data_IF_178736850958
#
_entry.id   IF_178736850958
#
_cell.length_a   1.000
_cell.length_b   1.000
_cell.length_c   1.000
_cell.angle_alpha   90.00
_cell.angle_beta   90.00
_cell.angle_gamma   90.00
#
_symmetry.space_group_name_H-M   'P 1'
#
loop_
_entity.id
_entity.type
_entity.pdbx_description
1 polymer ?
#
# COMPACT_ATOMS: atom_id res chain seq x y z
N UNK A 1 4.20 -26.66 -1.64
CA UNK A 1 3.04 -25.61 -2.35
C UNK A 1 4.61 -24.59 -2.57
N UNK A 2 4.47 -24.40 -4.52
CA UNK A 2 5.57 -23.27 -5.22
C UNK A 2 5.15 -22.21 -4.70
N UNK A 3 6.12 -21.55 -3.75
CA UNK A 3 5.40 -20.15 -3.79
C UNK A 3 5.96 -19.43 -4.60
N UNK A 4 5.17 -18.67 -5.60
CA UNK A 4 5.37 -17.77 -6.72
C UNK A 4 6.18 -16.82 -6.46
N UNK A 5 7.70 -16.41 -6.44
CA UNK A 5 8.15 -15.73 -6.08
C UNK A 5 8.09 -15.00 -7.16
N UNK A 6 7.15 -14.36 -7.58
CA UNK A 6 6.81 -13.32 -8.66
C UNK A 6 5.74 -12.18 -8.82
N UNK A 7 6.51 -10.77 -8.80
CA UNK A 7 5.18 -9.52 -8.80
C UNK A 7 4.13 -10.33 -9.88
N UNK A 8 3.21 -10.21 -8.94
CA UNK A 8 1.62 -10.46 -10.25
C UNK A 8 0.67 -9.94 -9.12
N UNK A 9 0.02 -9.09 -9.80
CA UNK A 9 -1.45 -8.99 -9.29
C UNK A 9 -1.98 -10.03 -7.97
N UNK A 10 -2.07 -11.40 -8.81
CA UNK A 10 -2.68 -12.22 -7.94
C UNK A 10 -1.86 -12.79 -7.03
N UNK A 11 -0.60 -12.55 -7.17
CA UNK A 11 0.30 -13.00 -5.79
C UNK A 11 0.80 -11.59 -4.71
N UNK A 12 0.59 -11.02 -4.78
CA UNK A 12 0.11 -9.86 -4.42
C UNK A 12 -1.18 -9.66 -3.54
N UNK A 13 -2.42 -10.29 -3.96
CA UNK A 13 -3.31 -10.42 -3.49
C UNK A 13 -3.62 -11.32 -2.40
N UNK A 14 -3.02 -12.80 -2.30
CA UNK A 14 -2.32 -13.43 -2.12
C UNK A 14 -2.04 -13.45 -0.76
N UNK A 15 -0.48 -12.45 -0.90
CA UNK A 15 0.68 -12.30 -0.10
C UNK A 15 -0.05 -11.49 1.16
N UNK A 16 -0.47 -10.41 0.59
CA UNK A 16 -1.77 -9.31 1.14
C UNK A 16 -2.14 -9.96 2.48
N UNK A 17 -3.50 -11.49 2.13
CA UNK A 17 -4.15 -12.05 2.89
C UNK A 17 -3.31 -12.64 3.72
N UNK A 18 -1.89 -13.42 3.49
CA UNK A 18 -0.97 -14.24 4.18
C UNK A 18 -0.68 -13.20 5.63
N UNK A 19 -0.58 -12.30 4.79
CA UNK A 19 -0.24 -10.68 6.24
C UNK A 19 -1.35 -10.16 6.96
N UNK A 20 -2.46 -10.89 6.68
CA UNK A 20 -3.79 -10.47 7.45
C UNK A 20 -4.21 -9.10 7.54
N UNK A 21 -3.77 -8.27 5.87
CA UNK A 21 -4.26 -6.58 5.55
C UNK A 21 -5.82 -6.81 5.79
N UNK A 22 -6.21 -5.90 5.61
CA UNK A 22 -7.56 -5.39 5.75
C UNK A 22 -8.25 -5.70 4.27
N UNK A 23 -9.33 -6.75 4.34
CA UNK A 23 -10.35 -7.32 3.11
C UNK A 23 -10.68 -6.33 2.54
N UNK A 24 -11.17 -5.33 3.24
CA UNK A 24 -11.41 -3.38 2.10
C UNK A 24 -10.07 -3.13 1.23
N UNK A 25 -9.31 -3.00 1.62
CA UNK A 25 -7.84 -2.17 1.28
C UNK A 25 -7.91 -3.58 0.33
N UNK A 26 -7.50 -4.61 0.72
CA UNK A 26 -7.33 -5.74 -0.78
C UNK A 26 -8.18 -5.36 -1.91
N UNK A 27 -9.16 -5.61 -1.50
CA UNK A 27 -10.74 -5.30 -2.34
C UNK A 27 -10.18 -3.96 -3.53
N UNK A 28 -9.84 -2.67 -2.72
CA UNK A 28 -9.87 -1.72 -3.38
C UNK A 28 -8.98 -1.21 -4.34
N UNK A 29 -7.66 -2.06 -3.89
CA UNK A 29 -6.52 -2.34 -4.63
C UNK A 29 -6.29 -3.08 -5.34
N UNK A 30 -7.18 -3.94 -5.49
CA UNK A 30 -7.22 -4.89 -6.75
C UNK A 30 -8.46 -4.07 -7.91
N UNK A 31 -8.81 -3.40 -7.08
CA UNK A 31 -9.78 -2.76 -8.06
C UNK A 31 -9.34 -1.74 -9.34
N UNK A 32 -8.22 -0.85 -8.06
CA UNK A 32 -7.54 -0.08 -8.85
C UNK A 32 -6.54 -0.58 -9.83
N UNK A 33 -5.53 -1.46 -9.09
CA UNK A 33 -4.60 -2.09 -10.31
C UNK A 33 -5.24 -3.03 -11.69
N UNK A 34 -6.47 -3.69 -11.47
CA UNK A 34 -6.90 -4.75 -12.55
C UNK A 34 -7.17 -3.77 -13.68
N UNK A 35 -7.22 -2.21 -13.58
CA UNK A 35 -7.58 -1.13 -14.86
C UNK A 35 -6.10 -1.10 -15.59
N UNK A 36 -4.66 -1.59 -14.90
CA UNK A 36 -3.87 -1.42 -15.57
C UNK A 36 -3.59 -2.59 -16.58
N UNK A 37 -2.58 -2.31 -17.28
CA UNK A 37 -1.73 -3.21 -17.97
C UNK A 37 -1.02 -4.40 -17.23
N UNK A 38 -0.88 -5.54 -17.08
CA UNK A 38 -0.81 -5.97 -16.16
C UNK A 38 1.17 -6.24 -16.37
N UNK A 39 1.90 -5.84 -18.14
CA UNK A 39 3.56 -5.52 -17.84
C UNK A 39 3.60 -4.90 -17.02
N UNK A 40 2.87 -3.39 -17.58
CA UNK A 40 3.29 -2.22 -16.95
C UNK A 40 3.28 -2.24 -15.41
N UNK A 41 2.07 -2.77 -15.08
CA UNK A 41 1.44 -3.24 -13.86
C UNK A 41 2.88 -3.89 -12.74
N UNK A 42 3.12 -4.46 -13.06
CA UNK A 42 4.17 -5.78 -12.69
C UNK A 42 5.69 -5.07 -12.91
N UNK A 43 6.04 -4.64 -13.65
CA UNK A 43 7.44 -3.79 -13.94
C UNK A 43 7.34 -2.28 -12.91
N UNK A 44 6.05 -1.24 -12.85
CA UNK A 44 5.86 -0.42 -11.68
C UNK A 44 5.91 -0.95 -10.08
N UNK A 45 5.67 -1.87 -9.88
CA UNK A 45 5.55 -2.97 -8.99
C UNK A 45 6.86 -3.49 -8.26
N UNK A 46 7.80 -3.83 -9.18
CA UNK A 46 8.89 -3.97 -8.87
C UNK A 46 10.51 -3.12 -8.84
N UNK A 47 9.39 -2.09 -9.07
CA UNK A 47 10.91 -0.65 -8.72
C UNK A 47 9.76 0.23 -7.88
N UNK A 48 9.11 0.00 -6.62
CA UNK A 48 8.31 0.70 -5.73
C UNK A 48 8.96 1.45 -5.07
N UNK A 49 10.15 0.55 -4.10
CA UNK A 49 11.07 0.92 -3.63
C UNK A 49 10.67 1.91 -2.36
N UNK A 50 9.47 1.94 -1.71
CA UNK A 50 8.59 2.92 -0.85
C UNK A 50 8.60 4.27 -1.30
N UNK A 51 8.32 4.08 -2.87
CA UNK A 51 7.71 4.95 -3.38
C UNK A 51 5.92 5.26 -3.63
N UNK A 52 5.49 6.10 -3.11
CA UNK A 52 3.77 5.87 -3.58
C UNK A 52 3.35 5.41 -4.57
N UNK A 53 2.93 4.51 -5.12
CA UNK A 53 1.98 4.12 -6.74
C UNK A 53 1.42 5.30 -6.94
N UNK A 54 1.39 6.08 -8.32
CA UNK A 54 0.82 7.02 -8.55
C UNK A 54 -0.64 6.85 -8.92
N UNK A 55 -1.75 5.76 -8.24
CA UNK A 55 -2.65 5.48 -8.07
C UNK A 55 -2.89 5.73 -7.01
N UNK A 56 -2.54 6.46 -5.75
CA UNK A 56 -2.96 6.86 -4.68
C UNK A 56 -2.68 8.20 -4.58
N UNK A 57 -1.89 9.13 -5.43
CA UNK A 57 -1.46 10.26 -5.78
C UNK A 57 -3.10 10.93 -5.42
N UNK A 58 -4.13 10.44 -5.72
CA UNK A 58 -5.72 11.25 -5.89
C UNK A 58 -5.89 10.87 -4.48
N UNK A 59 -6.40 12.00 -3.95
CA UNK A 59 -6.76 12.34 -2.72
C UNK A 59 -8.09 11.85 -2.54
N UNK A 60 -9.19 11.53 -3.10
CA UNK A 60 -10.48 11.27 -2.97
C UNK A 60 -10.18 9.56 -2.73
N UNK A 61 -9.41 8.65 -3.90
CA UNK A 61 -9.10 7.91 -3.93
C UNK A 61 -8.39 7.31 -2.24
N UNK A 62 -7.56 8.55 -1.74
CA UNK A 62 -7.12 7.90 -0.56
C UNK A 62 -7.99 7.68 0.62
N UNK A 63 -8.99 9.26 0.96
CA UNK A 63 -9.83 9.03 1.53
C UNK A 63 -10.93 7.98 1.76
N UNK A 64 -11.48 7.70 0.05
CA UNK A 64 -11.99 6.26 0.66
C UNK A 64 -11.79 4.85 0.84
N UNK A 65 -10.25 4.59 1.30
CA UNK A 65 -9.66 3.52 1.44
C UNK A 65 -9.09 4.10 2.81
N UNK A 66 -9.02 4.99 3.31
CA UNK A 66 -8.97 5.53 4.89
C UNK A 66 -10.28 5.40 5.31
N UNK A 67 -11.47 5.59 5.06
CA UNK A 67 -12.94 5.31 5.50
C UNK A 67 -13.38 4.36 5.78
N UNK A 68 -12.99 2.93 4.04
CA UNK A 68 -13.37 1.65 4.12
C UNK A 68 -12.63 1.47 5.12
N UNK A 69 -10.96 1.46 5.41
CA UNK A 69 -10.59 0.63 6.24
C UNK A 69 -9.42 1.27 7.38
N UNK A 70 -10.12 1.96 7.75
CA UNK A 70 -10.15 3.27 9.27
C UNK A 70 -9.34 2.26 10.06
N UNK A 71 -9.55 1.69 10.28
CA UNK A 71 -9.24 0.55 11.74
C UNK A 71 -7.89 0.18 11.81
N UNK A 72 -7.47 0.01 10.54
CA UNK A 72 -6.61 -1.46 10.05
C UNK A 72 -5.69 -0.09 9.54
N UNK A 73 -5.66 1.18 8.72
CA UNK A 73 -5.05 2.14 8.36
C UNK A 73 -3.96 2.79 10.10
N UNK A 74 -5.15 3.17 10.52
CA UNK A 74 -4.39 3.63 12.44
C UNK A 74 -3.79 2.74 12.75
N UNK A 75 -4.44 1.12 12.79
CA UNK A 75 -3.21 0.35 13.61
C UNK A 75 -1.48 0.22 12.85
N UNK A 76 -1.89 0.43 11.19
CA UNK A 76 -0.57 0.13 10.77
C UNK A 76 0.40 1.53 10.81
N UNK A 77 -0.62 2.68 11.28
CA UNK A 77 0.44 3.84 11.16
C UNK A 77 1.01 3.92 12.49
N UNK A 78 0.64 3.11 13.71
CA UNK A 78 1.15 2.73 14.54
C UNK A 78 2.31 2.17 14.42
N UNK A 79 2.35 0.63 14.13
CA UNK A 79 2.88 -0.58 13.59
C UNK A 79 4.35 0.60 12.87
N UNK A 80 4.07 1.41 11.80
CA UNK A 80 5.03 1.71 11.49
C UNK A 80 6.13 2.93 12.27
N UNK A 81 5.36 3.87 12.80
CA UNK A 81 5.93 4.69 14.26
C UNK A 81 6.45 3.97 15.06
N UNK A 82 6.61 2.67 15.93
CA UNK A 82 6.89 2.04 15.86
C UNK A 82 8.49 0.90 15.66
N UNK A 83 8.11 1.26 14.58
CA UNK A 83 8.98 0.03 13.53
C UNK A 83 10.39 0.81 13.15
N UNK A 84 9.53 1.77 12.65
CA UNK A 84 10.79 2.97 12.47
C UNK A 84 11.40 4.22 13.71
N UNK A 85 10.88 4.13 14.53
CA UNK A 85 10.92 5.05 15.34
C UNK A 85 10.76 6.43 15.10
N UNK A 86 10.21 6.67 14.39
CA UNK A 86 9.47 8.08 13.68
C UNK A 86 8.05 8.25 13.83
N UNK A 87 7.78 9.71 13.85
CA UNK A 87 6.51 9.76 13.63
C UNK A 87 5.75 9.96 12.51
N UNK A 88 4.25 9.35 12.27
CA UNK A 88 3.84 9.28 10.91
C UNK A 88 3.79 10.70 9.86
N UNK A 89 3.83 11.91 10.74
CA UNK A 89 4.07 12.83 10.05
C UNK A 89 5.44 13.72 9.54
N UNK A 90 6.15 12.84 9.97
CA UNK A 90 7.89 12.90 9.68
C UNK A 90 7.52 11.94 8.30
N UNK A 91 7.51 10.71 8.72
CA UNK A 91 7.54 9.68 7.37
C UNK A 91 6.52 10.06 6.19
N UNK A 92 5.54 10.90 6.80
CA UNK A 92 5.08 11.54 5.26
C UNK A 92 5.35 13.49 5.08
N UNK A 93 6.67 13.97 5.29
CA UNK A 93 6.55 14.93 4.84
C UNK A 93 7.23 15.37 3.53
N UNK A 94 7.47 14.50 2.45
CA UNK A 94 7.59 14.60 1.33
C UNK A 94 6.25 14.05 0.60
N UNK A 95 4.97 13.75 1.06
CA UNK A 95 3.47 13.51 0.76
C UNK A 95 3.14 15.24 1.05
N UNK A 96 2.57 15.32 -0.90
CA UNK A 96 1.81 16.76 -0.66
C UNK A 96 0.26 16.18 -0.99
N UNK A 97 -0.24 16.53 0.52
CA UNK A 97 -2.13 16.50 0.94
C UNK A 97 -1.73 17.42 2.37
N UNK A 98 -2.81 18.04 2.50
CA UNK A 98 -3.33 18.83 3.35
C UNK A 98 -3.98 17.83 4.66
N UNK A 99 -4.41 16.61 3.79
CA UNK A 99 -5.55 16.27 4.83
C UNK A 99 -4.88 14.87 5.36
N UNK A 100 -4.62 14.61 6.57
CA UNK A 100 -4.26 13.60 7.74
C UNK A 100 -4.70 12.32 6.96
N UNK A 101 -6.27 12.46 6.43
CA UNK A 101 -6.48 10.76 6.05
C UNK A 101 -5.57 10.16 4.87
N UNK A 102 -5.31 11.23 3.72
CA UNK A 102 -5.28 11.05 2.31
C UNK A 102 -3.35 10.65 2.84
N UNK A 103 -2.54 11.50 3.88
CA UNK A 103 -1.15 11.50 3.92
C UNK A 103 -1.26 10.03 5.23
N UNK A 104 -1.54 9.58 5.70
CA UNK A 104 -1.75 8.41 6.63
C UNK A 104 -2.18 6.97 5.70
N UNK A 105 -2.64 7.02 4.73
CA UNK A 105 -3.48 6.18 3.94
C UNK A 105 -1.92 5.95 3.08
N UNK A 106 -1.63 7.35 2.22
CA UNK A 106 -0.32 6.98 1.35
C UNK A 106 0.94 6.32 2.10
N UNK A 107 1.34 6.82 3.58
CA UNK A 107 2.31 6.06 4.15
C UNK A 107 2.40 4.77 4.50
N UNK A 108 1.21 4.28 4.74
CA UNK A 108 0.71 2.74 5.11
C UNK A 108 0.78 2.33 3.65
N UNK A 109 0.43 2.84 2.41
CA UNK A 109 0.78 2.17 1.28
C UNK A 109 2.10 1.64 0.46
N UNK A 110 2.50 3.00 0.87
CA UNK A 110 4.05 3.10 0.26
C UNK A 110 5.11 2.01 1.23
N UNK A 111 4.86 1.91 2.30
CA UNK A 111 5.32 1.10 2.94
C UNK A 111 5.44 -0.49 2.85
N UNK A 112 3.76 -0.62 2.96
CA UNK A 112 3.54 -2.03 3.47
C UNK A 112 3.08 -2.84 1.72
N UNK A 113 3.31 -1.99 0.79
CA UNK A 113 3.28 -2.21 -0.73
C UNK A 113 4.47 -2.54 -0.65
N UNK A 114 5.41 -1.83 -0.58
CA UNK A 114 6.94 -2.22 -0.92
C UNK A 114 7.44 -3.48 0.17
N UNK A 115 7.18 -3.30 0.71
CA UNK A 115 7.75 -4.77 2.04
C UNK A 115 6.60 -5.97 0.86
N UNK A 116 5.86 -6.10 0.82
CA UNK A 116 5.08 -6.93 0.12
C UNK A 116 6.09 -7.75 -0.63
N UNK A 117 6.11 -6.19 -1.92
CA UNK A 117 6.83 -6.52 -3.44
C UNK A 117 7.85 -7.14 -2.92
N UNK A 118 8.71 -6.34 -2.19
CA UNK A 118 10.05 -7.11 -1.99
C UNK A 118 10.08 -8.61 -1.99
N UNK A 119 9.13 -9.26 -0.65
CA UNK A 119 9.14 -10.28 -0.39
C UNK A 119 8.62 -11.36 -1.94
N UNK A 120 8.21 -10.68 -2.42
CA UNK A 120 7.73 -11.60 -3.75
C UNK A 120 8.31 -11.50 -4.85
N UNK A 121 9.83 -10.81 -5.02
CA UNK A 121 11.17 -10.76 -5.83
C UNK A 121 12.16 -12.27 -5.26
#
# INVERSE_FOLDING_TARGET
MLKTKKVTLPNLQMKMQEESFDPHFIKELHTIFQKQDPIELESRLENLHYRLPTEFEDEDTCIRIYQLSQDWIEQEVTKLEDETELSWQVQAEDLKADDERVRKTQVVIRHRLSEIVYELI
#
